data_IF_180596665233
#
_entry.id   IF_180596665233
#
_cell.length_a   1.000
_cell.length_b   1.000
_cell.length_c   1.000
_cell.angle_alpha   90.00
_cell.angle_beta   90.00
_cell.angle_gamma   90.00
#
_symmetry.space_group_name_H-M   'P 1'
#
loop_
_entity.id
_entity.type
_entity.pdbx_description
1 polymer ?
#
# COMPACT_ATOMS: atom_id res chain seq x y z
N UNK A 1 -32.04 -8.07 -78.00
CA UNK A 1 -31.36 -7.46 -76.67
C UNK A 1 -31.76 -7.32 -75.41
N UNK A 2 -31.38 -8.36 -74.40
CA UNK A 2 -33.01 -8.38 -73.33
C UNK A 2 -31.88 -7.28 -72.04
N UNK A 3 -32.94 -6.69 -71.82
CA UNK A 3 -32.15 -5.54 -70.55
C UNK A 3 -31.87 -6.69 -68.99
N UNK A 4 -30.76 -5.91 -68.19
CA UNK A 4 -30.38 -6.64 -67.68
C UNK A 4 -30.83 -6.44 -65.63
N UNK A 5 -31.27 -6.91 -65.47
CA UNK A 5 -32.47 -6.42 -63.86
C UNK A 5 -31.19 -6.39 -62.49
N UNK A 6 -31.05 -5.56 -61.75
CA UNK A 6 -29.87 -5.60 -60.87
C UNK A 6 -30.82 -5.95 -59.89
N UNK A 7 -30.61 -6.65 -58.50
CA UNK A 7 -31.30 -6.72 -57.46
C UNK A 7 -30.95 -5.47 -56.50
N UNK A 8 -31.89 -4.82 -56.04
CA UNK A 8 -31.16 -3.67 -55.03
C UNK A 8 -31.26 -4.23 -53.82
N UNK A 9 -29.52 -4.41 -53.10
CA UNK A 9 -29.09 -4.68 -52.00
C UNK A 9 -29.62 -3.97 -50.80
N UNK A 10 -30.39 -3.62 -50.03
CA UNK A 10 -30.46 -3.18 -48.90
C UNK A 10 -29.30 -3.63 -47.78
N UNK A 11 -28.21 -2.69 -47.49
CA UNK A 11 -27.59 -3.00 -46.58
C UNK A 11 -28.55 -2.36 -45.13
N UNK A 12 -28.54 -3.24 -44.56
CA UNK A 12 -29.02 -3.03 -43.17
C UNK A 12 -28.02 -2.54 -41.77
N UNK A 13 -27.84 -1.23 -41.36
CA UNK A 13 -26.94 -0.64 -40.29
C UNK A 13 -27.33 -1.18 -38.93
N UNK A 14 -26.47 -2.24 -38.30
CA UNK A 14 -26.56 -2.68 -37.46
C UNK A 14 -26.63 -1.53 -36.27
N UNK A 15 -28.08 -1.56 -35.67
CA UNK A 15 -28.61 -0.76 -34.27
C UNK A 15 -27.60 -1.02 -33.32
N UNK A 16 -26.82 0.28 -32.79
CA UNK A 16 -26.20 0.28 -31.32
C UNK A 16 -26.77 0.33 -30.51
N UNK A 17 -27.37 -1.42 -29.80
CA UNK A 17 -28.05 -1.19 -28.59
C UNK A 17 -27.17 -1.72 -27.21
N UNK A 18 -25.94 -1.68 -27.45
CA UNK A 18 -25.45 -2.29 -25.99
C UNK A 18 -24.51 -1.35 -24.76
N UNK A 19 -24.88 0.00 -24.92
CA UNK A 19 -24.82 1.15 -23.63
C UNK A 19 -25.66 0.79 -22.82
N UNK A 20 -26.92 1.00 -22.93
CA UNK A 20 -27.84 1.38 -21.51
C UNK A 20 -27.74 0.20 -20.65
N UNK A 21 -27.33 -1.04 -20.97
CA UNK A 21 -27.36 -1.99 -20.39
C UNK A 21 -26.82 -2.04 -19.22
N UNK A 22 -25.73 -1.48 -19.30
CA UNK A 22 -24.47 -1.76 -18.39
C UNK A 22 -25.18 -1.13 -16.51
N UNK A 23 -25.47 0.42 -17.32
CA UNK A 23 -25.87 1.22 -16.33
C UNK A 23 -26.67 0.63 -15.08
N UNK A 24 -27.79 0.14 -15.97
CA UNK A 24 -28.90 -0.46 -14.91
C UNK A 24 -29.09 -1.57 -14.21
N UNK A 25 -27.91 -2.58 -14.68
CA UNK A 25 -26.98 -3.58 -13.84
C UNK A 25 -26.69 -3.07 -12.39
N UNK A 26 -25.51 -2.11 -12.70
CA UNK A 26 -24.67 -1.62 -11.31
C UNK A 26 -26.19 -1.20 -10.72
N UNK A 27 -26.77 -0.05 -10.85
CA UNK A 27 -27.96 0.71 -10.26
C UNK A 27 -28.72 -0.74 -9.57
N UNK A 28 -28.95 -1.82 -9.81
CA UNK A 28 -29.61 -2.79 -9.44
C UNK A 28 -29.10 -4.03 -8.19
N UNK A 29 -27.74 -3.59 -8.41
CA UNK A 29 -27.29 -4.44 -7.64
C UNK A 29 -26.56 -3.74 -6.42
N UNK A 30 -26.77 -2.34 -6.65
CA UNK A 30 -26.70 -1.29 -5.53
C UNK A 30 -27.90 -1.23 -4.27
N UNK A 31 -29.48 -1.20 -5.11
CA UNK A 31 -30.36 -1.70 -4.64
C UNK A 31 -30.96 -2.57 -3.84
N UNK A 32 -29.94 -4.20 -4.51
CA UNK A 32 -30.06 -4.76 -3.54
C UNK A 32 -29.20 -5.60 -2.47
N UNK A 33 -28.19 -4.66 -2.70
CA UNK A 33 -27.31 -4.79 -1.55
C UNK A 33 -27.75 -3.69 -0.59
N UNK A 34 -28.41 -2.75 -0.53
CA UNK A 34 -29.23 -2.00 -0.07
C UNK A 34 -29.79 -2.45 0.80
N UNK A 35 -30.78 -3.37 0.20
CA UNK A 35 -32.22 -4.35 1.01
C UNK A 35 -31.47 -5.50 1.58
N UNK A 36 -30.60 -5.49 1.08
CA UNK A 36 -29.80 -6.95 2.28
C UNK A 36 -28.98 -6.36 3.23
N UNK A 37 -28.10 -5.37 3.56
CA UNK A 37 -28.04 -4.36 4.40
C UNK A 37 -29.35 -3.84 5.52
N UNK A 38 -30.27 -3.82 5.18
CA UNK A 38 -31.35 -3.41 5.94
C UNK A 38 -32.01 -4.30 6.17
N UNK A 39 -32.37 -5.78 6.00
CA UNK A 39 -32.51 -6.59 6.92
C UNK A 39 -31.75 -7.32 7.75
N UNK A 40 -30.73 -6.98 8.78
CA UNK A 40 -30.28 -6.69 9.85
C UNK A 40 -31.16 -6.54 10.42
N UNK A 41 -31.31 -7.67 11.41
CA UNK A 41 -32.07 -7.10 12.83
C UNK A 41 -31.35 -5.72 13.71
N UNK A 42 -30.39 -6.03 13.41
CA UNK A 42 -29.25 -4.96 13.97
C UNK A 42 -29.21 -3.80 13.65
N UNK A 43 -29.28 -3.60 11.73
CA UNK A 43 -29.42 -2.13 11.33
C UNK A 43 -30.91 -1.25 12.04
N UNK A 44 -31.53 -2.41 11.93
CA UNK A 44 -33.23 -2.09 12.32
C UNK A 44 -32.87 -1.39 13.86
N UNK A 45 -32.20 -2.04 14.96
CA UNK A 45 -32.47 -1.64 16.16
C UNK A 45 -31.47 -0.91 16.33
N UNK A 46 -30.21 -0.46 15.55
CA UNK A 46 -29.73 0.71 15.83
C UNK A 46 -30.40 2.20 15.15
N UNK A 47 -30.97 1.93 14.07
CA UNK A 47 -31.71 3.03 13.48
C UNK A 47 -33.14 3.42 14.40
N UNK A 48 -33.76 2.46 15.48
CA UNK A 48 -34.61 2.93 16.29
C UNK A 48 -34.31 3.81 17.76
N UNK A 49 -32.87 3.30 17.93
CA UNK A 49 -32.29 3.49 19.10
C UNK A 49 -31.91 5.22 18.82
N UNK A 50 -31.70 4.98 17.71
CA UNK A 50 -31.06 6.57 16.78
C UNK A 50 -31.82 7.46 16.62
N UNK A 51 -33.35 7.02 16.02
CA UNK A 51 -34.27 7.66 15.88
C UNK A 51 -35.23 8.08 17.00
N UNK A 52 -34.74 7.56 18.23
CA UNK A 52 -35.28 7.94 19.61
C UNK A 52 -34.51 8.65 20.35
N UNK A 53 -33.25 8.66 20.15
CA UNK A 53 -32.76 9.78 20.86
C UNK A 53 -32.67 10.90 21.11
N UNK A 54 -32.28 11.85 21.74
CA UNK A 54 -32.23 13.02 21.59
C UNK A 54 -31.41 13.50 20.56
N UNK A 55 -31.82 14.95 20.48
CA UNK A 55 -30.98 15.69 18.97
C UNK A 55 -29.31 15.55 18.75
N UNK A 56 -28.67 16.09 20.68
CA UNK A 56 -27.67 16.26 21.08
C UNK A 56 -26.82 14.76 20.85
N UNK A 57 -27.44 13.81 21.08
CA UNK A 57 -27.27 12.20 20.89
C UNK A 57 -26.45 11.63 19.33
N UNK A 58 -27.75 11.73 18.67
CA UNK A 58 -27.58 12.14 16.73
C UNK A 58 -26.71 12.55 16.61
N UNK A 59 -26.48 13.87 16.61
CA UNK A 59 -25.21 14.63 16.31
C UNK A 59 -23.97 13.84 16.75
N UNK A 60 -23.83 13.74 17.37
CA UNK A 60 -22.53 13.02 18.16
C UNK A 60 -22.04 11.56 17.69
N UNK A 61 -23.34 11.37 17.10
CA UNK A 61 -23.34 9.69 16.60
C UNK A 61 -22.63 9.32 15.33
N UNK A 62 -23.56 10.81 14.64
CA UNK A 62 -22.89 11.30 13.12
C UNK A 62 -21.49 11.63 13.04
N UNK A 63 -21.52 12.51 13.73
CA UNK A 63 -19.29 12.88 13.89
C UNK A 63 -19.00 11.99 14.27
N UNK A 64 -19.21 11.20 15.19
CA UNK A 64 -18.51 10.19 15.21
C UNK A 64 -18.16 9.30 13.99
N UNK A 65 -19.11 8.75 13.21
CA UNK A 65 -19.08 7.64 12.06
C UNK A 65 -18.76 8.76 10.80
N UNK A 66 -18.79 10.15 10.75
CA UNK A 66 -18.21 10.95 9.88
C UNK A 66 -16.99 10.75 10.09
N UNK A 67 -16.25 10.78 11.15
CA UNK A 67 -14.77 10.67 11.96
C UNK A 67 -14.02 9.71 12.09
N UNK A 68 -15.13 8.40 11.97
CA UNK A 68 -14.27 6.87 11.93
C UNK A 68 -14.13 6.63 10.46
N UNK A 69 -15.23 7.07 9.54
CA UNK A 69 -15.20 6.96 7.69
C UNK A 69 -14.18 7.64 7.61
N UNK A 70 -13.61 8.84 7.94
CA UNK A 70 -12.80 9.92 7.60
C UNK A 70 -11.10 8.48 7.86
N UNK A 71 -11.21 7.97 8.79
CA UNK A 71 -9.93 7.73 9.50
C UNK A 71 -9.70 6.49 8.95
N UNK A 72 -10.58 5.83 8.55
CA UNK A 72 -10.75 4.51 7.52
C UNK A 72 -10.33 4.62 6.51
N UNK A 73 -11.04 5.94 5.70
CA UNK A 73 -10.79 6.38 4.07
C UNK A 73 -8.87 6.55 4.15
N UNK A 74 -8.09 7.26 5.05
CA UNK A 74 -7.16 8.28 5.77
C UNK A 74 -6.22 6.67 5.92
N UNK A 75 -6.35 5.67 6.71
CA UNK A 75 -6.17 4.70 7.00
C UNK A 75 -5.89 3.68 5.85
N UNK A 76 -6.61 3.36 4.32
CA UNK A 76 -6.73 3.27 3.41
C UNK A 76 -5.15 3.25 2.68
N UNK A 77 -5.74 5.05 2.01
CA UNK A 77 -5.21 5.35 1.62
C UNK A 77 -3.55 5.26 1.71
N UNK A 78 -3.35 5.47 2.93
CA UNK A 78 -2.09 5.22 3.15
C UNK A 78 -1.56 3.74 2.92
N UNK A 79 -2.18 2.75 3.66
CA UNK A 79 -1.65 1.29 3.42
C UNK A 79 -1.81 1.02 2.05
N UNK A 80 -2.45 1.44 0.82
CA UNK A 80 -2.55 1.54 -0.63
C UNK A 80 -1.48 1.83 -1.00
N UNK A 81 -0.60 3.42 -0.90
CA UNK A 81 0.42 3.71 -0.75
C UNK A 81 1.92 3.13 -0.49
N UNK A 82 1.47 3.04 0.82
CA UNK A 82 2.83 2.05 1.26
C UNK A 82 2.12 0.91 2.05
N UNK A 83 2.34 -0.87 1.28
CA UNK A 83 1.95 -1.70 1.80
C UNK A 83 2.55 -2.02 2.99
N UNK A 84 3.64 -1.87 3.35
CA UNK A 84 4.37 -2.49 4.39
C UNK A 84 3.88 -2.13 5.48
N UNK A 85 2.99 -0.73 5.59
CA UNK A 85 1.75 -0.49 7.17
C UNK A 85 1.23 -1.73 7.90
N UNK A 86 0.90 -2.60 6.68
CA UNK A 86 -0.18 -3.35 7.19
C UNK A 86 0.69 -4.73 8.13
N UNK A 87 2.38 -4.65 7.92
CA UNK A 87 2.44 -5.38 8.62
C UNK A 87 3.05 -4.75 10.07
N UNK A 88 2.35 -3.99 10.88
CA UNK A 88 2.33 -2.96 11.70
C UNK A 88 2.23 -4.39 13.04
N UNK A 89 1.48 -5.08 12.96
CA UNK A 89 0.90 -6.15 13.98
C UNK A 89 1.97 -7.53 14.36
N UNK A 90 3.02 -7.15 13.59
CA UNK A 90 3.97 -8.07 13.51
C UNK A 90 5.13 -7.22 13.83
N UNK A 91 5.38 -6.11 13.09
CA UNK A 91 6.78 -5.58 13.12
C UNK A 91 7.66 -5.26 14.13
N UNK A 92 7.08 -5.39 15.58
CA UNK A 92 7.83 -5.66 17.03
C UNK A 92 8.40 -7.16 17.38
N UNK A 93 7.43 -8.00 16.78
CA UNK A 93 8.29 -9.71 16.91
C UNK A 93 8.92 -9.78 16.02
N UNK A 94 9.68 -9.02 15.19
CA UNK A 94 10.55 -9.33 14.68
C UNK A 94 12.14 -8.43 14.92
N UNK A 95 11.59 -7.67 15.80
CA UNK A 95 13.16 -7.21 15.80
C UNK A 95 14.22 -8.26 16.94
N UNK A 96 15.56 -8.20 16.61
CA UNK A 96 16.55 -9.09 17.15
C UNK A 96 17.38 -8.13 17.91
N UNK A 97 18.33 -9.64 18.89
CA UNK A 97 19.21 -8.76 19.83
C UNK A 97 20.20 -8.75 18.62
N UNK A 98 21.54 -7.82 18.79
CA UNK A 98 22.30 -7.63 17.33
C UNK A 98 23.52 -8.96 17.42
N UNK A 99 23.14 -10.08 18.14
CA UNK A 99 23.89 -11.46 17.71
C UNK A 99 23.08 -12.28 16.50
N UNK A 100 21.92 -12.01 17.22
CA UNK A 100 20.16 -12.06 15.97
C UNK A 100 20.50 -12.11 14.81
N UNK A 101 20.73 -10.39 15.00
CA UNK A 101 20.95 -9.96 13.80
C UNK A 101 22.15 -10.37 12.77
N UNK A 102 23.01 -10.39 13.54
CA UNK A 102 24.55 -11.08 12.76
C UNK A 102 23.86 -12.57 12.51
N UNK A 103 24.03 -13.65 12.76
CA UNK A 103 23.25 -14.77 13.41
C UNK A 103 22.72 -15.28 11.49
N UNK A 104 21.60 -14.32 11.77
CA UNK A 104 20.17 -14.47 10.72
C UNK A 104 20.55 -14.10 9.22
N UNK A 105 21.13 -12.80 9.07
CA UNK A 105 22.30 -12.19 7.83
C UNK A 105 23.09 -11.86 7.53
N UNK A 106 23.95 -12.64 8.53
CA UNK A 106 25.48 -12.98 7.90
C UNK A 106 26.14 -13.31 6.35
N UNK A 107 25.45 -14.32 5.94
CA UNK A 107 25.36 -14.84 4.66
C UNK A 107 25.41 -13.60 3.67
N UNK A 108 24.08 -12.52 4.09
CA UNK A 108 23.98 -11.58 2.86
C UNK A 108 24.62 -10.47 3.59
N UNK A 109 25.15 -10.42 4.39
CA UNK A 109 26.06 -8.73 4.72
C UNK A 109 27.48 -9.61 3.63
N UNK A 110 28.03 -10.70 3.98
CA UNK A 110 29.30 -10.90 3.13
C UNK A 110 29.00 -11.04 1.98
N UNK A 111 27.76 -11.44 1.16
CA UNK A 111 27.12 -11.50 -0.22
C UNK A 111 27.23 -9.71 -0.90
N UNK A 112 26.65 -9.23 0.00
CA UNK A 112 26.74 -7.84 -0.39
C UNK A 112 27.62 -6.28 0.29
N UNK A 113 28.87 -7.19 0.94
CA UNK A 113 29.76 -6.69 0.89
C UNK A 113 30.68 -5.30 -0.19
N UNK A 114 31.41 -4.98 0.23
CA UNK A 114 32.40 -4.00 -0.81
C UNK A 114 33.87 -3.93 -0.13
N UNK A 115 34.51 -3.15 -0.83
CA UNK A 115 36.10 -3.05 -0.51
C UNK A 115 35.51 -1.69 0.77
N UNK A 116 34.53 -1.15 0.79
CA UNK A 116 34.37 0.14 1.88
C UNK A 116 33.32 0.09 2.80
N UNK A 117 32.48 -0.94 2.11
CA UNK A 117 31.00 -1.00 3.36
C UNK A 117 31.58 -2.59 3.42
N UNK A 118 32.27 -2.94 4.94
CA UNK A 118 32.32 -4.00 5.55
C UNK A 118 30.74 -5.00 5.78
N UNK A 119 30.72 -6.39 6.14
CA UNK A 119 29.32 -6.98 6.31
C UNK A 119 29.26 -6.64 8.13
N UNK A 120 30.67 -6.63 8.78
CA UNK A 120 30.09 -5.80 10.12
C UNK A 120 29.58 -4.29 10.27
N UNK A 121 30.14 -3.42 9.24
CA UNK A 121 29.28 -2.21 9.20
C UNK A 121 27.70 -2.63 9.10
N UNK A 122 27.33 -3.56 7.43
CA UNK A 122 26.23 -4.07 7.49
C UNK A 122 25.57 -4.03 8.41
N UNK A 123 25.77 -4.91 9.45
CA UNK A 123 24.97 -5.20 10.37
C UNK A 123 24.68 -4.15 11.17
N UNK A 124 25.77 -3.59 11.90
CA UNK A 124 25.50 -2.57 12.79
C UNK A 124 24.23 -1.46 12.39
N UNK A 125 24.16 -1.09 11.35
CA UNK A 125 23.46 0.04 10.69
C UNK A 125 22.19 -0.45 11.14
N UNK A 126 22.19 -2.15 10.05
CA UNK A 126 20.64 -2.71 10.75
C UNK A 126 20.27 -2.57 11.91
N UNK A 127 21.03 -3.02 12.80
CA UNK A 127 20.70 -3.17 14.38
C UNK A 127 20.33 -1.53 14.86
N UNK A 128 21.19 -0.67 14.50
CA UNK A 128 20.97 1.00 14.95
C UNK A 128 19.68 1.50 14.43
N UNK A 129 19.44 1.22 13.40
CA UNK A 129 18.38 1.70 12.29
C UNK A 129 16.61 0.94 12.44
N UNK A 130 16.47 0.17 13.01
CA UNK A 130 15.80 -0.73 13.22
C UNK A 130 15.68 -1.72 13.88
N UNK A 131 16.85 -1.83 15.10
CA UNK A 131 16.67 -3.48 15.79
C UNK A 131 17.26 -4.85 14.72
N UNK A 132 17.22 -4.76 13.69
CA UNK A 132 17.74 -6.04 12.54
C UNK A 132 15.87 -6.30 11.68
N UNK A 133 15.49 -5.21 11.93
CA UNK A 133 13.76 -5.63 11.77
C UNK A 133 13.82 -5.07 9.95
N UNK A 134 13.44 -6.50 9.11
CA UNK A 134 12.85 -6.27 8.22
C UNK A 134 11.68 -5.25 7.64
N UNK A 135 11.25 -5.31 8.18
CA UNK A 135 10.00 -4.62 8.19
C UNK A 135 9.59 -3.41 8.84
N UNK A 136 10.56 -3.01 9.39
CA UNK A 136 10.59 -1.83 10.74
C UNK A 136 9.84 -0.74 9.93
N UNK A 137 9.36 0.44 10.38
CA UNK A 137 8.57 1.36 9.67
C UNK A 137 8.58 2.98 10.90
N UNK A 138 8.01 3.69 10.03
CA UNK A 138 8.29 4.98 11.34
C UNK A 138 6.76 5.34 12.10
N UNK A 139 7.11 5.84 12.95
CA UNK A 139 5.75 6.11 13.71
C UNK A 139 4.67 6.97 12.81
N UNK A 140 3.75 7.23 13.11
CA UNK A 140 3.08 7.95 12.52
C UNK A 140 2.42 9.35 13.53
N UNK A 141 2.38 10.29 12.92
CA UNK A 141 2.17 11.76 13.46
C UNK A 141 1.16 12.07 12.81
N UNK A 142 0.75 13.18 13.82
CA UNK A 142 -0.39 14.39 13.44
C UNK A 142 -0.10 15.45 13.01
N UNK A 143 -0.76 16.00 11.79
CA UNK A 143 -0.41 17.23 11.31
C UNK A 143 -1.18 18.12 11.28
N UNK A 144 -1.17 19.33 11.46
CA UNK A 144 -2.69 20.36 11.09
C UNK A 144 -2.04 21.12 9.76
N UNK A 145 -3.59 20.66 8.76
CA UNK A 145 -3.16 20.69 7.54
C UNK A 145 -4.39 20.79 7.03
N UNK A 146 -5.08 21.45 5.51
CA UNK A 146 -5.95 21.69 4.86
C UNK A 146 -5.83 20.04 3.98
N UNK A 147 -5.22 19.46 3.61
CA UNK A 147 -5.35 18.23 3.10
C UNK A 147 -5.55 16.98 4.04
N UNK A 148 -6.90 16.68 4.13
CA UNK A 148 -7.20 15.47 4.61
C UNK A 148 -6.57 14.51 4.89
N UNK A 149 -5.99 13.86 3.60
CA UNK A 149 -5.04 12.63 3.99
C UNK A 149 -3.66 12.94 4.81
N UNK A 150 -3.06 14.34 4.53
CA UNK A 150 -2.31 14.84 5.61
C UNK A 150 -1.95 15.00 6.87
N UNK A 151 -3.49 14.52 7.34
CA UNK A 151 -3.32 15.17 8.89
C UNK A 151 -3.04 14.12 9.71
N UNK A 152 -3.03 12.76 9.87
CA UNK A 152 -2.35 11.82 10.17
C UNK A 152 -1.44 10.73 9.09
N UNK A 153 -0.66 10.57 9.36
CA UNK A 153 0.66 10.17 8.23
C UNK A 153 1.60 9.41 8.73
N UNK A 154 2.40 8.13 8.05
CA UNK A 154 3.24 8.10 8.30
C UNK A 154 4.57 9.61 8.37
N UNK A 155 5.82 9.35 9.60
CA UNK A 155 6.28 10.75 10.00
C UNK A 155 7.80 10.90 8.51
N UNK A 156 7.86 9.66 7.85
CA UNK A 156 8.71 9.81 6.90
C UNK A 156 8.07 8.41 5.74
N UNK A 157 9.20 8.14 4.22
CA UNK A 157 8.60 7.42 3.57
C UNK A 157 9.28 6.68 3.83
N UNK A 158 10.42 6.29 5.28
CA UNK A 158 11.37 5.82 5.36
C UNK A 158 10.44 3.91 5.70
N UNK A 159 11.40 2.97 5.38
CA UNK A 159 11.00 1.33 5.39
C UNK A 159 12.34 0.05 5.28
N UNK A 160 11.90 -0.78 6.28
CA UNK A 160 12.55 -1.54 6.26
C UNK A 160 13.68 -1.99 7.50
N UNK A 161 14.48 -2.52 7.22
CA UNK A 161 16.02 -3.22 8.17
C UNK A 161 16.84 -1.77 7.87
N UNK A 162 17.07 -0.92 6.96
CA UNK A 162 18.15 0.54 6.76
C UNK A 162 17.19 1.29 7.14
N UNK A 163 16.02 1.65 7.37
CA UNK A 163 14.67 2.62 7.30
C UNK A 163 14.93 3.79 5.98
N UNK A 164 15.22 2.82 5.27
CA UNK A 164 15.15 3.90 3.50
C UNK A 164 14.14 4.45 2.86
N UNK A 165 14.62 5.23 2.85
CA UNK A 165 13.35 6.50 2.10
C UNK A 165 13.14 6.47 1.03
N UNK A 166 12.17 6.86 0.40
CA UNK A 166 11.78 7.11 -1.13
C UNK A 166 13.08 7.65 -1.86
N UNK A 167 13.48 8.91 -1.40
CA UNK A 167 14.81 9.26 -2.37
C UNK A 167 16.20 8.68 -2.35
N UNK A 168 16.18 8.00 -1.33
CA UNK A 168 17.10 7.06 -0.86
C UNK A 168 17.54 5.85 -1.88
N UNK A 169 16.11 5.25 -2.12
CA UNK A 169 15.72 4.44 -3.17
C UNK A 169 16.09 4.20 -4.01
N UNK A 170 15.08 5.66 -4.44
CA UNK A 170 15.26 5.99 -5.96
C UNK A 170 17.01 5.99 -6.50
N UNK A 171 17.62 6.63 -5.62
CA UNK A 171 19.46 7.13 -6.11
C UNK A 171 20.18 5.22 -5.97
N UNK A 172 19.40 4.44 -5.32
CA UNK A 172 20.54 3.64 -4.31
C UNK A 172 19.65 2.46 -5.65
N UNK A 173 18.27 2.51 -6.40
CA UNK A 173 17.84 1.42 -7.22
C UNK A 173 18.81 1.43 -8.60
N UNK A 174 19.99 2.34 -8.97
CA UNK A 174 20.15 2.45 -9.77
C UNK A 174 21.63 1.77 -10.18
N UNK A 175 22.38 0.70 -8.92
CA UNK A 175 23.18 0.55 -8.71
C UNK A 175 22.90 -0.72 -8.00
N UNK A 176 23.94 -1.79 -8.10
CA UNK A 176 23.73 -3.02 -7.58
C UNK A 176 25.21 -3.71 -7.42
N UNK A 177 25.12 -4.91 -6.56
CA UNK A 177 26.42 -5.52 -6.47
C UNK A 177 26.59 -6.53 -6.94
N UNK A 178 27.97 -6.82 -7.42
CA UNK A 178 28.56 -7.60 -8.29
C UNK A 178 29.59 -8.35 -8.06
N UNK A 179 29.81 -9.45 -7.32
CA UNK A 179 31.18 -10.18 -6.90
C UNK A 179 32.09 -8.63 -6.07
N UNK A 180 31.46 -8.04 -5.24
CA UNK A 180 32.04 -7.18 -4.10
C UNK A 180 32.22 -5.70 -4.76
N UNK A 181 31.92 -5.59 -5.85
CA UNK A 181 32.04 -4.19 -6.32
C UNK A 181 30.58 -3.76 -6.84
N UNK A 182 30.30 -2.34 -7.09
CA UNK A 182 28.96 -1.23 -7.31
C UNK A 182 29.10 -1.78 -8.88
N UNK A 183 28.17 -2.27 -9.22
CA UNK A 183 27.77 -1.72 -10.80
C UNK A 183 26.30 -1.01 -11.25
N UNK A 184 26.39 -0.36 -12.57
CA UNK A 184 24.82 0.39 -12.40
C UNK A 184 24.31 -0.56 -13.79
N UNK A 185 24.98 -1.71 -14.33
CA UNK A 185 23.87 -2.20 -15.04
C UNK A 185 22.99 -3.33 -14.69
N UNK A 186 22.16 -4.04 -15.39
CA UNK A 186 21.37 -5.21 -15.33
C UNK A 186 20.46 -5.02 -13.15
N UNK A 187 20.72 -3.82 -12.95
CA UNK A 187 19.99 -3.97 -11.29
C UNK A 187 18.33 -3.89 -11.56
N UNK A 188 17.97 -5.02 -11.17
CA UNK A 188 16.48 -5.67 -10.83
C UNK A 188 15.60 -5.42 -9.41
N UNK A 189 15.81 -4.00 -9.41
CA UNK A 189 15.41 -3.46 -8.56
C UNK A 189 13.64 -3.27 -8.67
N UNK A 190 12.67 -3.43 -8.10
CA UNK A 190 11.04 -3.15 -7.77
C UNK A 190 10.41 -2.70 -6.88
N UNK A 191 9.76 -1.91 -6.94
CA UNK A 191 9.37 -1.16 -5.98
C UNK A 191 9.27 -0.91 -4.21
N UNK A 192 8.31 -1.02 -3.64
CA UNK A 192 8.07 -0.67 -2.17
C UNK A 192 8.67 -2.09 -1.78
N UNK A 193 8.16 -2.94 -1.92
CA UNK A 193 8.39 -4.66 -1.15
C UNK A 193 10.11 -4.96 -1.41
N UNK A 194 10.66 -4.41 -1.72
CA UNK A 194 12.34 -4.37 -2.03
C UNK A 194 12.87 -4.45 -1.07
N UNK A 195 12.74 -2.74 -0.30
CA UNK A 195 13.05 -2.28 0.54
C UNK A 195 13.06 -3.47 2.10
N UNK A 196 11.57 -4.05 2.16
CA UNK A 196 10.99 -4.75 3.21
C UNK A 196 11.75 -6.09 3.07
N UNK A 197 12.06 -6.54 1.68
CA UNK A 197 13.25 -7.92 1.49
C UNK A 197 14.51 -7.79 2.47
N UNK A 198 15.14 -8.73 2.96
CA UNK A 198 16.62 -8.36 3.94
C UNK A 198 17.67 -8.50 2.89
N UNK A 199 17.76 -9.37 1.48
CA UNK A 199 18.74 -9.81 0.55
C UNK A 199 18.81 -7.94 0.09
N UNK A 200 17.75 -7.65 -0.63
CA UNK A 200 17.72 -6.58 -1.08
C UNK A 200 17.53 -4.88 -0.43
N UNK A 201 17.45 -5.38 1.00
CA UNK A 201 17.43 -4.04 2.11
C UNK A 201 19.22 -4.21 2.24
N UNK A 202 19.72 -5.05 2.23
CA UNK A 202 21.26 -5.18 2.74
C UNK A 202 22.04 -4.81 1.22
N UNK A 203 21.65 -4.78 0.09
CA UNK A 203 22.52 -4.62 -1.07
C UNK A 203 21.77 -3.02 -1.41
N UNK A 204 20.45 -2.86 -1.16
CA UNK A 204 20.34 -1.45 -0.99
C UNK A 204 21.32 -0.27 0.03
N UNK A 205 21.61 -0.58 0.93
CA UNK A 205 22.45 -0.29 2.28
C UNK A 205 23.75 0.25 1.20
N UNK A 206 24.17 -0.89 0.83
CA UNK A 206 25.64 -1.40 0.45
C UNK A 206 26.16 -0.09 -0.81
N UNK A 207 25.15 0.03 -1.68
CA UNK A 207 25.45 0.77 -2.91
C UNK A 207 25.11 2.39 -2.25
N UNK A 208 24.55 2.43 -1.39
CA UNK A 208 24.07 4.32 -0.93
C UNK A 208 24.98 4.59 -0.37
#
# INVERSE_FOLDING_TARGET
MPAHNRPNIRVSSPRTAKSRSRKTRVRQSWNTLLRRVSRWRGARLVRRTLTAAPRAVRIVCLAALVLAAFSLTNLVYHVVRKPSELLFFVGGALDKEPIETWRRYEPLFHTYSTSTITPELLAALAQVESTGNPVARTYWRWQLTWNPFAVYKPASSAVGMYQMTDAAYAEAARYCIRGNAVVDTDCGFTGLYTRAVPSHAIELAAVY
#
